data_IF_420664913168
#
_entry.id   IF_420664913168
#
_cell.length_a   1.000
_cell.length_b   1.000
_cell.length_c   1.000
_cell.angle_alpha   90.00
_cell.angle_beta   90.00
_cell.angle_gamma   90.00
#
_symmetry.space_group_name_H-M   'P 1'
#
loop_
_entity.id
_entity.type
_entity.pdbx_description
1 polymer ?
#
# COMPACT_ATOMS: atom_id res chain seq x y z
N UNK A 1 5.46 -32.93 7.70
CA UNK A 1 4.57 -32.04 8.42
C UNK A 1 6.00 -30.75 8.62
N UNK A 2 5.75 -29.64 7.77
CA UNK A 2 6.73 -28.76 8.52
C UNK A 2 5.96 -27.88 9.62
N UNK A 3 6.66 -27.89 10.82
CA UNK A 3 6.57 -27.09 11.13
C UNK A 3 6.28 -25.73 11.56
N UNK A 4 5.56 -24.73 11.51
CA UNK A 4 4.84 -24.30 11.20
C UNK A 4 5.52 -22.61 12.18
N UNK A 5 6.76 -21.51 11.81
CA UNK A 5 6.97 -20.30 13.08
C UNK A 5 6.20 -19.68 13.55
N UNK A 6 6.15 -19.66 14.54
CA UNK A 6 5.08 -19.00 15.87
C UNK A 6 5.96 -17.34 15.83
N UNK A 7 4.55 -16.62 15.44
CA UNK A 7 5.05 -14.96 15.76
C UNK A 7 4.38 -14.29 16.31
N UNK A 8 5.20 -13.17 17.38
CA UNK A 8 3.53 -12.50 18.46
C UNK A 8 2.88 -11.59 17.43
N UNK A 9 1.43 -11.50 17.78
CA UNK A 9 0.29 -10.92 17.36
C UNK A 9 0.30 -9.62 18.31
N UNK A 10 0.95 -8.14 17.25
CA UNK A 10 0.36 -7.18 18.12
C UNK A 10 -1.42 -6.83 18.64
N UNK A 11 -1.71 -6.00 19.67
CA UNK A 11 -3.03 -6.18 20.38
C UNK A 11 -3.44 -5.19 19.03
N UNK A 12 -5.23 -5.39 19.03
CA UNK A 12 -5.92 -5.03 18.28
C UNK A 12 -5.45 -3.64 17.94
N UNK A 13 -6.14 -2.90 18.78
CA UNK A 13 -5.54 -1.03 18.64
C UNK A 13 -4.23 -0.64 17.64
N UNK A 14 -3.52 -1.60 17.77
CA UNK A 14 -1.74 -1.18 17.16
C UNK A 14 -2.61 -1.71 15.50
N UNK A 15 -3.02 -2.61 15.40
CA UNK A 15 -3.24 -3.09 14.29
C UNK A 15 -4.29 -2.01 13.15
N UNK A 16 -5.13 -1.77 13.66
CA UNK A 16 -6.09 -1.05 13.03
C UNK A 16 -5.57 0.35 13.04
N UNK A 17 -4.88 0.62 14.27
CA UNK A 17 -4.02 1.80 13.68
C UNK A 17 -3.24 2.20 12.91
N UNK A 18 -2.32 0.84 12.36
CA UNK A 18 -1.48 0.98 11.42
C UNK A 18 -2.47 1.39 9.89
N UNK A 19 -3.48 0.19 9.75
CA UNK A 19 -3.81 1.05 8.38
C UNK A 19 -4.59 1.78 8.61
N UNK A 20 -4.90 2.52 9.47
CA UNK A 20 -5.64 3.87 9.49
C UNK A 20 -4.32 5.02 9.23
N UNK A 21 -3.27 5.01 9.56
CA UNK A 21 -2.28 5.52 9.56
C UNK A 21 -1.65 5.43 8.22
N UNK A 22 -1.55 4.05 7.83
CA UNK A 22 -1.17 3.95 6.02
C UNK A 22 -1.88 4.67 5.16
N UNK A 23 -3.46 4.27 4.95
CA UNK A 23 -4.76 5.24 4.54
C UNK A 23 -4.40 6.61 4.55
N UNK A 24 -4.12 7.10 5.57
CA UNK A 24 -4.28 8.45 5.73
C UNK A 24 -2.68 8.89 5.42
N UNK A 25 -1.89 8.40 5.30
CA UNK A 25 -0.32 8.94 4.38
C UNK A 25 -0.80 8.94 3.21
N UNK A 26 -1.12 7.98 2.69
CA UNK A 26 -1.56 8.01 1.18
C UNK A 26 -2.65 8.50 0.91
N UNK A 27 -3.92 8.76 1.72
CA UNK A 27 -4.65 10.10 0.95
C UNK A 27 -3.74 11.38 1.10
N UNK A 28 -3.75 12.22 2.16
CA UNK A 28 -2.41 13.10 2.29
C UNK A 28 -1.61 13.38 0.56
N UNK A 29 -0.63 12.39 0.40
CA UNK A 29 -0.51 12.58 -0.46
C UNK A 29 -0.71 12.21 -1.75
N UNK A 30 -1.82 11.85 -1.92
CA UNK A 30 -2.76 11.72 -3.46
C UNK A 30 -3.13 13.07 -3.38
N UNK A 31 -4.29 13.78 -2.37
CA UNK A 31 -4.96 14.61 -2.30
C UNK A 31 -4.68 16.40 -2.11
N UNK A 32 -3.21 16.12 -1.05
CA UNK A 32 -2.73 17.44 -1.07
C UNK A 32 -1.76 17.42 -2.36
N UNK A 33 -1.42 19.07 -2.29
CA UNK A 33 -0.76 19.71 -3.20
C UNK A 33 0.57 19.74 -2.76
N UNK A 34 1.48 19.59 -3.47
CA UNK A 34 3.00 19.66 -2.67
C UNK A 34 3.67 20.68 -1.98
N UNK A 35 3.03 21.63 -2.55
CA UNK A 35 2.92 23.15 -2.06
C UNK A 35 2.12 22.93 -0.39
N UNK A 36 0.76 22.51 -0.05
CA UNK A 36 -0.18 22.01 0.97
C UNK A 36 0.56 21.74 1.78
N UNK A 37 1.88 20.42 1.43
CA UNK A 37 2.30 19.72 2.70
C UNK A 37 3.73 20.38 2.45
N UNK A 38 4.08 21.50 2.64
CA UNK A 38 5.40 21.94 2.93
C UNK A 38 6.24 21.16 2.24
N UNK A 39 6.41 20.34 0.98
CA UNK A 39 7.35 20.01 0.22
C UNK A 39 8.11 20.50 -1.28
N UNK A 40 7.62 21.98 -0.76
CA UNK A 40 7.91 23.05 -1.81
C UNK A 40 9.99 22.44 -1.19
N UNK A 41 10.52 21.97 -2.52
CA UNK A 41 11.96 21.40 -2.48
C UNK A 41 12.49 23.03 -2.66
N UNK A 42 12.99 23.61 -1.44
CA UNK A 42 13.60 25.23 -1.55
C UNK A 42 15.04 25.03 -2.13
N UNK A 43 14.99 24.92 -3.44
CA UNK A 43 16.06 25.32 -4.81
C UNK A 43 16.76 23.85 -5.01
N UNK A 44 16.11 23.26 -3.83
CA UNK A 44 17.60 21.51 -4.48
C UNK A 44 17.20 21.06 -5.92
N UNK A 45 18.23 20.65 -6.68
CA UNK A 45 18.11 19.75 -7.72
C UNK A 45 17.83 18.85 -7.62
N UNK A 46 16.11 18.43 -8.04
CA UNK A 46 15.41 17.05 -7.68
C UNK A 46 16.07 16.07 -9.07
N UNK A 47 16.73 15.25 -9.48
CA UNK A 47 17.53 14.89 -10.19
C UNK A 47 16.82 14.04 -11.49
N UNK A 48 15.95 14.86 -11.99
CA UNK A 48 15.39 14.49 -13.09
C UNK A 48 16.13 13.47 -13.94
N UNK A 49 16.02 12.60 -14.29
CA UNK A 49 16.54 11.12 -15.68
C UNK A 49 16.98 12.29 -16.71
N UNK A 50 17.31 11.81 -17.71
CA UNK A 50 17.51 12.06 -18.89
C UNK A 50 16.03 12.76 -19.33
N UNK A 51 16.14 14.02 -20.17
CA UNK A 51 14.61 14.48 -20.41
C UNK A 51 13.83 14.99 -19.43
N UNK A 52 14.30 15.40 -18.19
CA UNK A 52 13.08 15.50 -17.05
C UNK A 52 12.31 14.84 -16.25
N UNK A 53 12.63 13.79 -16.71
CA UNK A 53 11.32 12.61 -16.24
C UNK A 53 12.00 11.42 -15.20
N UNK A 54 11.52 11.54 -14.26
CA UNK A 54 12.10 10.54 -12.48
C UNK A 54 11.77 8.96 -13.05
N UNK A 55 12.39 8.75 -13.83
CA UNK A 55 12.30 7.41 -14.53
C UNK A 55 12.72 6.01 -12.70
N UNK A 56 12.14 5.16 -12.52
CA UNK A 56 11.82 4.49 -11.39
C UNK A 56 13.42 3.49 -11.40
N UNK A 57 13.39 2.76 -10.34
CA UNK A 57 14.99 1.61 -10.62
C UNK A 57 14.86 0.93 -11.92
N UNK A 58 14.00 0.35 -12.08
CA UNK A 58 14.07 -0.65 -13.46
C UNK A 58 14.20 0.04 -14.55
N UNK A 59 13.62 1.63 -14.72
CA UNK A 59 13.60 2.27 -16.28
C UNK A 59 12.69 2.02 -16.61
N UNK A 60 11.57 1.71 -16.36
CA UNK A 60 10.34 1.17 -16.95
C UNK A 60 8.79 2.45 -16.77
N UNK A 61 9.10 2.78 -16.07
CA UNK A 61 7.98 3.58 -15.23
C UNK A 61 8.50 4.40 -14.32
N UNK A 62 7.48 5.79 -14.09
CA UNK A 62 8.01 7.02 -13.85
C UNK A 62 8.13 6.57 -11.91
N UNK A 63 9.12 6.99 -11.19
CA UNK A 63 9.31 6.90 -9.76
C UNK A 63 7.82 6.75 -8.78
N UNK A 64 6.97 7.91 -9.31
CA UNK A 64 5.86 7.84 -8.35
C UNK A 64 5.07 6.61 -8.86
N UNK A 65 5.16 5.97 -9.88
CA UNK A 65 4.38 4.81 -10.27
C UNK A 65 4.75 3.54 -9.68
N UNK A 66 5.68 3.40 -9.53
CA UNK A 66 6.37 2.38 -7.99
C UNK A 66 6.20 2.49 -6.77
N UNK A 67 5.93 3.78 -6.32
CA UNK A 67 5.78 4.65 -5.22
C UNK A 67 3.66 3.89 -4.98
N UNK A 68 3.45 4.50 -5.89
CA UNK A 68 1.27 3.61 -6.33
C UNK A 68 1.84 2.27 -5.64
N UNK A 69 2.25 1.35 -6.22
CA UNK A 69 2.52 -0.20 -6.54
C UNK A 69 3.07 -0.24 -4.84
N UNK A 70 4.11 0.14 -3.90
CA UNK A 70 4.39 -0.25 -2.94
C UNK A 70 3.54 0.43 -1.62
N UNK A 71 2.46 1.42 -2.19
CA UNK A 71 1.70 2.44 -1.63
C UNK A 71 0.48 1.36 -0.81
N UNK A 72 -0.29 0.16 -1.96
CA UNK A 72 -0.96 -0.31 -2.41
C UNK A 72 -0.52 -1.85 -1.76
N UNK A 73 0.72 -2.38 -1.76
CA UNK A 73 0.93 -3.30 -1.42
C UNK A 73 1.36 -2.92 0.12
N UNK A 74 1.82 -1.73 1.01
CA UNK A 74 1.22 -1.75 1.93
C UNK A 74 0.29 -1.57 2.32
N UNK A 75 -0.62 -0.85 2.04
CA UNK A 75 -1.90 -1.19 2.64
C UNK A 75 -2.67 -2.54 2.42
N UNK A 76 -2.27 -3.33 1.93
CA UNK A 76 -3.03 -4.88 1.48
C UNK A 76 -2.48 -5.44 2.33
N UNK A 77 -1.14 -5.33 2.49
CA UNK A 77 -0.49 -5.90 3.95
C UNK A 77 -0.88 -5.70 5.76
N UNK A 78 -1.53 -4.64 5.48
CA UNK A 78 -1.57 -4.06 6.59
C UNK A 78 -3.37 -4.34 6.98
N UNK A 79 -3.87 -4.20 6.00
CA UNK A 79 -5.75 -5.04 6.28
C UNK A 79 -5.16 -6.24 6.34
N UNK A 80 -4.78 -6.90 5.74
CA UNK A 80 -4.15 -8.64 5.92
C UNK A 80 -3.65 -8.96 7.27
N UNK A 81 -3.01 -7.82 8.04
CA UNK A 81 -2.59 -7.90 9.68
C UNK A 81 -3.62 -7.90 10.31
N UNK A 82 -4.05 -6.67 10.08
CA UNK A 82 -5.59 -6.18 10.93
C UNK A 82 -6.81 -7.38 10.85
N UNK A 83 -7.53 -8.01 9.97
CA UNK A 83 -8.43 -8.19 9.60
C UNK A 83 -8.37 -10.19 8.81
N UNK A 84 -7.26 -10.60 9.01
CA UNK A 84 -6.63 -12.05 8.09
C UNK A 84 -6.29 -12.67 9.02
N UNK A 85 -5.57 -12.34 10.01
CA UNK A 85 -4.09 -13.04 10.76
C UNK A 85 -5.40 -12.97 12.31
N UNK A 86 -6.33 -12.95 13.02
CA UNK A 86 -6.24 -12.57 14.29
C UNK A 86 -7.63 -13.99 13.91
N UNK A 87 -8.38 -14.18 12.94
CA UNK A 87 -9.32 -15.42 12.65
C UNK A 87 -8.77 -16.67 12.20
N UNK A 88 -7.65 -17.25 12.49
CA UNK A 88 -7.21 -18.27 12.01
C UNK A 88 -5.94 -17.75 10.92
N UNK A 89 -6.15 -19.52 10.06
CA UNK A 89 -5.65 -19.67 8.62
C UNK A 89 -6.09 -18.17 7.62
N UNK A 90 -5.25 -17.55 6.73
CA UNK A 90 -5.96 -16.84 5.58
C UNK A 90 -6.91 -17.40 4.57
N UNK A 91 -8.36 -17.04 4.82
CA UNK A 91 -9.24 -17.40 3.83
C UNK A 91 -8.96 -16.33 3.13
N UNK A 92 -8.76 -17.19 1.89
CA UNK A 92 -8.40 -16.66 0.50
C UNK A 92 -10.32 -15.55 0.38
N UNK A 93 -11.13 -16.08 0.59
CA UNK A 93 -11.96 -14.99 0.68
C UNK A 93 -11.63 -13.62 0.97
N UNK A 94 -11.17 -13.48 2.61
CA UNK A 94 -10.61 -12.56 3.58
C UNK A 94 -9.66 -11.90 2.73
N UNK A 95 -9.15 -12.29 2.41
CA UNK A 95 -7.78 -11.99 1.62
C UNK A 95 -8.04 -11.12 0.53
N UNK A 96 -8.62 -11.87 -0.37
CA UNK A 96 -9.26 -11.27 -1.68
C UNK A 96 -10.05 -9.89 -1.43
N UNK A 97 -10.47 -9.91 -0.34
CA UNK A 97 -11.78 -8.46 0.20
C UNK A 97 -10.65 -7.87 0.81
N UNK A 98 -9.40 -7.78 1.38
CA UNK A 98 -8.38 -6.89 1.40
C UNK A 98 -7.60 -6.31 0.10
N UNK A 99 -7.45 -7.27 -0.64
CA UNK A 99 -7.19 -6.35 -1.55
C UNK A 99 -8.08 -5.90 -3.00
N UNK A 100 -9.40 -6.06 -2.87
CA UNK A 100 -10.59 -5.40 -3.45
C UNK A 100 -10.58 -4.19 -2.49
N UNK A 101 -10.27 -4.31 -1.26
CA UNK A 101 -10.73 -2.69 -0.56
C UNK A 101 -9.53 -1.73 -0.82
N UNK A 102 -8.14 -2.27 -1.07
CA UNK A 102 -7.44 -1.65 -1.57
C UNK A 102 -7.49 -0.97 -2.72
N UNK A 103 -7.70 -1.76 -3.39
CA UNK A 103 -8.17 -1.45 -4.83
C UNK A 103 -9.24 -0.31 -5.10
N UNK A 104 -10.06 -0.41 -4.57
CA UNK A 104 -11.24 0.34 -4.70
C UNK A 104 -10.77 1.56 -3.75
N UNK A 105 -9.87 1.66 -2.95
CA UNK A 105 -9.66 2.90 -1.75
C UNK A 105 -8.88 3.52 -3.09
N UNK A 106 -7.66 3.04 -3.75
CA UNK A 106 -7.14 3.68 -4.83
C UNK A 106 -7.97 4.05 -6.24
N UNK A 107 -9.02 3.65 -6.54
CA UNK A 107 -9.97 4.06 -7.49
C UNK A 107 -10.65 5.23 -6.89
N UNK A 108 -10.91 5.26 -5.92
CA UNK A 108 -11.63 6.50 -5.12
C UNK A 108 -10.50 8.08 -4.84
N UNK A 109 -9.37 7.41 -4.60
CA UNK A 109 -8.22 8.27 -4.51
C UNK A 109 -7.76 8.86 -6.16
N UNK A 110 -7.73 7.79 -7.03
CA UNK A 110 -6.97 8.27 -8.21
C UNK A 110 -8.59 9.94 -8.95
N UNK A 111 -9.48 9.24 -8.73
CA UNK A 111 -10.83 9.79 -8.93
C UNK A 111 -10.61 11.42 -8.44
N UNK A 112 -10.54 11.42 -7.00
CA UNK A 112 -10.57 12.44 -5.96
C UNK A 112 -9.15 13.52 -6.57
N UNK A 113 -8.20 12.63 -6.88
CA UNK A 113 -6.72 13.65 -7.64
C UNK A 113 -7.24 13.96 -8.64
N UNK A 114 -8.43 13.93 -9.50
CA UNK A 114 -8.39 14.37 -10.82
C UNK A 114 -9.31 15.73 -10.86
N UNK A 115 -9.73 15.98 -9.58
CA UNK A 115 -10.73 17.46 -9.12
C UNK A 115 -9.72 18.34 -8.67
N UNK A 116 -7.95 17.79 -8.74
CA UNK A 116 -7.02 18.73 -8.26
C UNK A 116 -6.41 19.36 -9.31
N UNK A 117 -6.28 20.33 -9.78
CA UNK A 117 -6.28 21.35 -10.79
C UNK A 117 -4.79 20.94 -11.44
N UNK A 118 -3.88 20.46 -10.31
CA UNK A 118 -2.33 20.84 -10.86
C UNK A 118 -1.94 19.22 -10.56
N UNK A 119 -3.12 18.17 -11.11
CA UNK A 119 -3.55 16.95 -11.46
C UNK A 119 -3.57 15.98 -12.47
N UNK A 120 -3.19 14.85 -12.70
CA UNK A 120 -4.10 13.98 -13.73
C UNK A 120 -4.19 12.70 -13.16
N UNK A 121 -4.97 12.09 -14.11
CA UNK A 121 -5.82 10.60 -13.77
C UNK A 121 -5.37 10.00 -14.46
N UNK A 122 -4.29 8.94 -13.91
CA UNK A 122 -3.32 7.88 -14.84
C UNK A 122 -3.86 6.52 -14.87
N UNK A 123 -3.99 6.40 -15.71
CA UNK A 123 -4.27 4.72 -15.98
C UNK A 123 -3.33 3.85 -15.03
N UNK A 124 -1.61 3.86 -15.96
CA UNK A 124 -1.10 3.51 -15.00
C UNK A 124 -0.42 3.24 -13.72
N UNK A 125 -1.02 4.39 -13.09
CA UNK A 125 -0.91 4.35 -12.07
C UNK A 125 -2.47 3.56 -10.58
N UNK A 126 -3.26 3.54 -11.38
CA UNK A 126 -4.84 2.43 -11.40
C UNK A 126 -3.48 1.01 -11.63
N UNK A 127 -3.63 0.76 -12.35
CA UNK A 127 -2.70 -0.78 -12.81
C UNK A 127 -1.59 -1.07 -11.82
N UNK A 128 -0.68 -0.20 -11.72
CA UNK A 128 0.37 -0.37 -10.38
C UNK A 128 -0.21 -0.10 -8.99
N UNK A 129 -1.54 0.31 -8.74
CA UNK A 129 -2.00 -0.15 -7.46
C UNK A 129 -2.65 -1.20 -7.34
N UNK A 130 -3.13 -1.89 -8.42
CA UNK A 130 -3.80 -3.33 -8.47
C UNK A 130 -3.31 -4.43 -8.85
N UNK A 131 -1.95 -4.28 -9.48
CA UNK A 131 -0.35 -5.08 -9.32
C UNK A 131 0.10 -4.95 -7.88
N UNK A 132 0.22 -3.87 -7.22
CA UNK A 132 0.95 -3.98 -5.72
C UNK A 132 0.11 -4.57 -5.11
N UNK A 133 -1.62 -4.19 -4.57
CA UNK A 133 -2.05 -4.80 -3.80
C UNK A 133 -2.03 -6.26 -4.14
N UNK A 134 -2.57 -6.70 -5.27
CA UNK A 134 -2.65 -8.64 -5.89
C UNK A 134 -1.22 -9.06 -5.10
N UNK A 135 0.08 -8.12 -5.76
CA UNK A 135 1.03 -8.96 -4.89
C UNK A 135 1.69 -9.22 -4.01
N UNK A 136 1.29 -8.54 -2.91
CA UNK A 136 1.26 -8.67 -1.78
C UNK A 136 0.09 -9.34 -0.83
N UNK A 137 -0.87 -9.54 -1.38
CA UNK A 137 -1.94 -10.65 -1.35
C UNK A 137 -1.42 -11.95 -1.36
N UNK A 138 -0.84 -12.34 -2.76
CA UNK A 138 0.31 -13.46 -3.01
C UNK A 138 0.98 -14.07 -1.74
N UNK A 139 1.51 -12.60 -1.73
CA UNK A 139 2.58 -12.94 -0.69
C UNK A 139 2.11 -13.21 0.85
N UNK A 140 1.35 -12.48 0.77
CA UNK A 140 0.65 -12.94 2.69
C UNK A 140 0.34 -14.20 2.70
N UNK A 141 -0.54 -14.69 1.21
CA UNK A 141 -1.21 -15.90 1.61
C UNK A 141 -0.05 -17.19 1.65
N UNK A 142 1.12 -16.74 0.89
CA UNK A 142 2.53 -17.48 0.98
C UNK A 142 2.97 -17.24 2.56
N UNK A 143 3.15 -15.95 3.20
CA UNK A 143 3.44 -16.17 4.44
C UNK A 143 2.93 -16.59 5.40
N UNK A 144 1.27 -17.03 5.38
CA UNK A 144 0.64 -17.16 6.16
C UNK A 144 0.57 -18.65 6.48
N UNK A 145 1.12 -19.76 5.15
CA UNK A 145 1.09 -20.77 5.06
C UNK A 145 2.86 -21.32 5.76
N UNK A 146 3.52 -20.44 5.82
CA UNK A 146 4.48 -21.06 6.81
C UNK A 146 5.12 -20.57 7.95
N UNK A 147 4.30 -19.69 8.38
CA UNK A 147 4.01 -18.97 9.47
C UNK A 147 2.50 -18.97 10.30
N UNK A 148 2.62 -18.72 11.97
CA UNK A 148 1.03 -18.90 12.96
C UNK A 148 1.93 -17.84 13.63
N UNK A 149 0.58 -16.61 13.70
CA UNK A 149 0.55 -15.80 14.08
C UNK A 149 -0.30 -15.59 15.80
N UNK A 150 0.22 -15.83 17.07
CA UNK A 150 0.02 -16.33 18.14
C UNK A 150 -0.21 -15.01 19.22
N UNK A 151 -1.40 -15.12 19.64
CA UNK A 151 -1.23 -13.55 20.65
C UNK A 151 -0.51 -13.69 21.53
N UNK A 152 -0.36 -12.37 22.25
CA UNK A 152 0.74 -12.36 23.19
C UNK A 152 0.09 -12.75 24.29
N UNK A 153 0.17 -13.70 25.15
CA UNK A 153 -0.27 -13.99 26.41
C UNK A 153 0.79 -12.97 27.24
N UNK A 154 -0.76 -11.91 27.48
CA UNK A 154 -0.80 -10.64 28.73
C UNK A 154 0.47 -11.05 30.26
#
# INVERSE_FOLDING_TARGET
MHEKRQLPLASSWVRYGLVVVIAGVICVFTVADAATVGLEADGGTVSHGPFGIDIGPLGWFETATYAHGMAYAGLTASLAYAFVVPTGRASQRRLAGCVVVAVVYGTVLELLQGSVPSRSVETVDFLANTIGASMMGLCWWWLTGVTEFVPRSE
#
